data_IF_893670466957
#
_entry.id   IF_893670466957
#
_cell.length_a   1.000
_cell.length_b   1.000
_cell.length_c   1.000
_cell.angle_alpha   90.00
_cell.angle_beta   90.00
_cell.angle_gamma   90.00
#
_symmetry.space_group_name_H-M   'P 1'
#
loop_
_entity.id
_entity.type
_entity.pdbx_description
1 polymer ?
#
# COMPACT_ATOMS: atom_id res chain seq x y z
N UNK A 1 4.43 0.49 35.13
CA UNK A 1 5.74 1.09 34.05
C UNK A 1 4.84 0.38 32.49
N UNK A 2 5.32 -0.39 32.31
CA UNK A 2 5.13 -1.01 30.72
C UNK A 2 3.30 -0.29 30.52
N UNK A 3 2.82 -0.86 31.08
CA UNK A 3 1.25 -0.03 30.60
C UNK A 3 1.13 1.03 30.22
N UNK A 4 1.64 1.95 31.25
CA UNK A 4 2.12 3.40 31.05
C UNK A 4 2.28 4.40 29.81
N UNK A 5 3.71 3.14 29.65
CA UNK A 5 4.58 3.26 28.32
C UNK A 5 3.70 3.36 27.37
N UNK A 6 2.83 2.03 27.25
CA UNK A 6 2.24 1.61 25.77
C UNK A 6 0.84 2.69 25.67
N UNK A 7 0.38 3.22 26.73
CA UNK A 7 -1.07 4.13 26.68
C UNK A 7 -0.36 5.42 25.88
N UNK A 8 0.68 6.02 26.26
CA UNK A 8 1.63 7.27 25.86
C UNK A 8 2.07 6.97 24.10
N UNK A 9 2.32 5.85 23.84
CA UNK A 9 2.54 5.28 22.32
C UNK A 9 1.51 5.32 21.53
N UNK A 10 0.47 4.32 21.81
CA UNK A 10 -0.71 4.74 21.13
C UNK A 10 -1.70 5.55 21.39
N UNK A 11 -2.10 6.91 22.27
CA UNK A 11 -1.79 8.70 22.22
C UNK A 11 -0.85 8.79 21.46
N UNK A 12 0.32 8.78 21.12
CA UNK A 12 1.09 9.60 19.98
C UNK A 12 0.55 9.13 18.62
N UNK A 13 0.51 7.98 18.32
CA UNK A 13 0.33 7.16 17.17
C UNK A 13 -1.36 8.15 16.30
N UNK A 14 -2.24 8.35 17.49
CA UNK A 14 -3.52 8.71 17.53
C UNK A 14 -3.24 9.99 17.08
N UNK A 15 -2.66 10.86 17.63
CA UNK A 15 -2.57 12.19 17.65
C UNK A 15 -1.53 12.79 16.17
N UNK A 16 -0.52 11.56 16.16
CA UNK A 16 0.35 11.59 14.78
C UNK A 16 -0.67 11.92 13.30
N UNK A 17 -1.72 10.58 13.33
CA UNK A 17 -2.43 9.91 12.53
C UNK A 17 -3.52 11.22 12.15
N UNK A 18 -4.06 11.76 12.99
CA UNK A 18 -4.69 13.33 12.73
C UNK A 18 -4.21 14.76 12.35
N UNK A 19 -2.78 14.45 12.66
CA UNK A 19 -2.21 15.57 12.58
C UNK A 19 -1.25 15.35 10.80
N UNK A 20 -1.42 14.01 10.53
CA UNK A 20 -1.03 13.67 8.85
C UNK A 20 -1.96 13.80 8.05
N UNK A 21 -3.11 13.26 8.66
CA UNK A 21 -4.44 13.54 7.49
C UNK A 21 -4.86 15.14 7.22
N UNK A 22 -4.86 16.07 8.25
CA UNK A 22 -5.23 17.04 7.99
C UNK A 22 -4.11 18.24 7.39
N UNK A 23 -2.86 17.79 7.61
CA UNK A 23 -1.65 18.73 7.04
C UNK A 23 -1.12 18.27 5.95
N UNK A 24 -1.18 16.83 5.69
CA UNK A 24 0.25 15.99 4.83
C UNK A 24 1.51 15.78 5.70
N UNK A 25 2.13 15.00 5.30
CA UNK A 25 3.34 14.44 6.07
C UNK A 25 4.33 16.23 5.99
N UNK A 26 4.55 16.48 4.82
CA UNK A 26 5.36 17.84 4.98
C UNK A 26 5.39 19.22 5.76
N UNK A 27 3.58 19.36 6.22
CA UNK A 27 3.25 20.43 6.73
C UNK A 27 3.16 19.91 8.17
N UNK A 28 2.87 18.53 8.73
CA UNK A 28 3.12 18.33 10.33
C UNK A 28 3.63 18.59 11.10
N UNK A 29 3.64 18.42 12.30
CA UNK A 29 4.33 19.23 13.17
C UNK A 29 4.28 18.29 14.48
N UNK A 30 6.06 17.28 14.75
CA UNK A 30 6.04 17.01 15.61
C UNK A 30 5.95 17.32 17.23
N UNK A 31 6.11 18.85 17.37
CA UNK A 31 5.43 19.61 17.88
C UNK A 31 4.48 19.83 18.45
N UNK A 32 3.52 19.97 17.39
CA UNK A 32 2.04 19.85 17.74
C UNK A 32 1.25 18.29 18.11
N UNK A 33 2.14 17.33 17.50
CA UNK A 33 1.85 15.69 18.09
C UNK A 33 2.01 15.58 19.56
N UNK A 34 3.40 16.13 19.93
CA UNK A 34 3.69 15.72 21.02
C UNK A 34 2.90 16.99 22.32
N UNK A 35 2.35 18.12 21.95
CA UNK A 35 1.25 18.89 22.80
C UNK A 35 0.15 18.48 22.56
N UNK A 36 -0.68 17.60 21.75
CA UNK A 36 -1.39 17.06 21.58
C UNK A 36 -2.05 15.65 22.12
N UNK A 37 -0.37 14.90 22.44
CA UNK A 37 -0.26 13.60 23.14
C UNK A 37 0.06 13.33 24.33
N UNK A 38 -0.43 15.11 24.73
CA UNK A 38 0.54 14.81 26.45
C UNK A 38 1.87 14.56 26.90
N UNK A 39 3.04 14.52 25.49
CA UNK A 39 4.29 14.31 25.56
C UNK A 39 5.59 15.24 25.03
N UNK A 40 6.80 14.95 25.52
CA UNK A 40 7.77 15.76 24.71
C UNK A 40 8.22 15.37 23.44
N UNK A 41 8.25 16.48 22.44
CA UNK A 41 9.24 15.43 21.71
C UNK A 41 10.15 15.23 21.56
N UNK A 42 11.16 15.11 22.42
CA UNK A 42 12.19 14.08 22.83
C UNK A 42 11.59 13.02 23.23
N UNK A 43 10.57 12.84 23.89
CA UNK A 43 10.07 11.36 23.86
C UNK A 43 9.58 10.54 22.50
N UNK A 44 8.75 11.33 21.76
CA UNK A 44 8.59 10.63 20.20
C UNK A 44 9.81 10.52 19.56
N UNK A 45 11.52 11.51 19.78
CA UNK A 45 12.14 11.00 19.09
C UNK A 45 13.26 10.14 19.50
N UNK A 46 13.10 9.90 20.73
CA UNK A 46 13.81 8.33 21.23
C UNK A 46 12.89 7.47 20.81
N UNK A 47 11.64 7.04 20.67
CA UNK A 47 11.11 6.22 19.56
C UNK A 47 11.09 6.17 18.14
N UNK A 48 11.44 6.87 17.52
CA UNK A 48 10.65 7.35 16.26
C UNK A 48 11.65 7.31 15.15
N UNK A 49 12.67 7.77 16.22
CA UNK A 49 13.58 8.63 15.38
C UNK A 49 13.57 9.83 14.83
N UNK A 50 12.51 9.85 14.02
CA UNK A 50 12.14 11.07 13.33
C UNK A 50 10.95 11.48 13.06
N UNK A 51 10.43 12.27 11.97
CA UNK A 51 8.82 12.31 11.88
C UNK A 51 8.95 10.93 10.35
N UNK A 52 9.36 11.06 9.88
CA UNK A 52 9.55 9.88 8.59
C UNK A 52 9.09 8.37 9.83
N UNK A 53 10.02 8.09 10.27
CA UNK A 53 9.63 6.94 11.35
C UNK A 53 8.73 7.01 12.32
N UNK A 54 8.07 7.78 12.55
CA UNK A 54 6.54 8.18 13.17
C UNK A 54 5.81 8.05 12.23
N UNK A 55 5.99 8.24 10.72
CA UNK A 55 4.45 8.21 9.32
C UNK A 55 4.66 6.93 9.07
N UNK A 56 6.12 5.85 9.26
CA UNK A 56 6.42 4.76 9.29
C UNK A 56 5.33 3.66 10.01
N UNK A 57 5.33 3.82 11.41
CA UNK A 57 4.57 3.43 11.89
C UNK A 57 3.23 3.26 12.16
N UNK A 58 2.72 4.19 10.92
CA UNK A 58 1.91 4.25 11.22
C UNK A 58 0.66 3.56 9.87
N UNK A 59 1.62 3.53 8.77
CA UNK A 59 0.98 3.10 7.75
C UNK A 59 1.91 1.89 7.23
N UNK A 60 2.90 1.36 8.11
CA UNK A 60 3.73 0.09 7.42
C UNK A 60 2.80 -0.99 7.87
N UNK A 61 2.36 -0.90 8.64
CA UNK A 61 1.72 -2.69 9.32
C UNK A 61 0.59 -2.95 8.29
N UNK A 62 0.03 -1.70 7.43
CA UNK A 62 -1.24 -2.16 6.30
C UNK A 62 -0.20 -2.30 5.27
N UNK A 63 0.50 -0.98 4.59
CA UNK A 63 1.63 -1.15 3.72
C UNK A 63 2.08 -2.39 3.18
N UNK A 64 2.68 -2.98 4.07
CA UNK A 64 3.50 -4.11 4.03
C UNK A 64 2.69 -5.09 4.28
N UNK A 65 2.03 -5.47 5.33
CA UNK A 65 0.53 -6.78 4.58
C UNK A 65 -0.11 -6.72 3.58
N UNK A 66 -0.39 -5.64 3.03
CA UNK A 66 -1.34 -5.43 1.47
C UNK A 66 -0.09 -6.15 0.87
N UNK A 67 1.00 -5.82 0.38
CA UNK A 67 2.32 -6.42 -0.77
C UNK A 67 2.59 -7.26 -0.15
N UNK A 68 2.50 -7.90 0.91
CA UNK A 68 2.75 -9.36 0.89
C UNK A 68 1.42 -10.00 0.80
N UNK A 69 0.73 -10.03 0.83
CA UNK A 69 -0.99 -10.65 0.66
C UNK A 69 -1.05 -10.35 -0.99
N UNK A 70 -0.73 -9.45 -1.78
CA UNK A 70 -0.58 -9.16 -2.87
C UNK A 70 0.56 -10.19 -3.53
N UNK A 71 1.78 -10.01 -2.88
CA UNK A 71 2.89 -11.33 -3.64
C UNK A 71 2.47 -12.65 -3.34
N UNK A 72 1.96 -12.96 -2.55
CA UNK A 72 1.07 -14.45 -2.23
C UNK A 72 0.41 -15.06 -2.91
N UNK A 73 -0.70 -13.68 -3.46
CA UNK A 73 -1.63 -14.57 -4.74
C UNK A 73 -0.65 -14.30 -5.43
N UNK A 74 -0.38 -13.65 -6.43
CA UNK A 74 0.56 -13.65 -7.75
C UNK A 74 1.60 -15.25 -7.56
N UNK A 75 2.05 -15.49 -6.21
CA UNK A 75 2.99 -17.03 -6.42
C UNK A 75 1.98 -18.07 -6.04
N UNK A 76 1.14 -17.72 -5.63
CA UNK A 76 0.05 -18.85 -5.29
C UNK A 76 -0.63 -19.24 -6.73
N UNK A 77 -0.62 -18.20 -7.69
CA UNK A 77 -1.69 -18.42 -9.04
C UNK A 77 -0.43 -18.89 -10.23
N UNK A 78 1.00 -18.64 -9.53
CA UNK A 78 1.59 -19.38 -10.72
C UNK A 78 2.38 -20.12 -10.17
N UNK A 79 2.14 -21.11 -9.36
CA UNK A 79 1.73 -22.83 -8.75
C UNK A 79 1.45 -23.51 -10.02
N UNK A 80 0.22 -23.11 -10.70
CA UNK A 80 -0.87 -23.44 -11.29
C UNK A 80 0.32 -24.02 -13.24
N UNK A 81 -0.29 -24.82 -13.50
CA UNK A 81 0.14 -25.03 -14.63
C UNK A 81 -0.36 -24.00 -16.12
N UNK A 82 -0.17 -23.40 -17.50
CA UNK A 82 0.23 -22.83 -17.77
C UNK A 82 -1.30 -22.75 -18.63
N UNK A 83 -2.23 -24.10 -18.56
CA UNK A 83 -3.15 -24.14 -19.22
C UNK A 83 -4.17 -23.94 -18.03
N UNK A 84 -3.94 -24.11 -17.05
CA UNK A 84 -4.90 -23.93 -15.56
C UNK A 84 -5.08 -22.77 -15.04
N UNK A 85 -4.03 -21.69 -15.52
CA UNK A 85 -2.98 -20.33 -15.44
C UNK A 85 -4.80 -19.68 -16.63
N UNK A 86 -4.55 -20.23 -17.69
CA UNK A 86 -5.48 -19.85 -18.87
C UNK A 86 -6.87 -20.06 -18.40
N UNK A 87 -7.20 -20.79 -17.85
CA UNK A 87 -8.95 -21.27 -17.49
C UNK A 87 -9.17 -20.78 -16.52
N UNK A 88 -8.06 -20.01 -15.22
CA UNK A 88 -8.21 -19.47 -14.04
C UNK A 88 -8.93 -18.40 -13.93
N UNK A 89 -7.82 -17.64 -14.36
CA UNK A 89 -7.28 -16.41 -14.57
C UNK A 89 -8.60 -15.47 -14.33
N UNK A 90 -10.09 -15.21 -14.70
CA UNK A 90 -10.45 -14.44 -13.93
C UNK A 90 -11.09 -14.56 -13.07
N UNK A 91 -11.32 -15.93 -12.63
CA UNK A 91 -12.11 -16.40 -11.69
C UNK A 91 -10.76 -16.06 -10.21
N UNK A 92 -9.67 -16.05 -10.38
CA UNK A 92 -8.67 -16.23 -9.48
C UNK A 92 -9.02 -14.41 -9.06
N UNK A 93 -8.38 -14.02 -10.13
CA UNK A 93 -8.51 -12.32 -9.84
C UNK A 93 -9.21 -11.52 -9.23
N UNK A 94 -10.69 -12.10 -9.63
CA UNK A 94 -11.73 -11.45 -8.86
C UNK A 94 -12.05 -11.82 -7.54
N UNK A 95 -11.54 -12.73 -7.44
CA UNK A 95 -11.62 -13.25 -5.67
C UNK A 95 -10.46 -12.95 -4.76
N UNK A 96 -9.20 -12.44 -5.32
CA UNK A 96 -7.96 -11.60 -4.90
C UNK A 96 -8.26 -10.38 -4.64
N UNK A 97 -8.52 -9.97 -5.74
CA UNK A 97 -8.78 -8.33 -5.50
C UNK A 97 -10.00 -8.23 -4.41
N UNK A 98 -11.12 -8.81 -4.15
CA UNK A 98 -11.91 -8.89 -3.14
C UNK A 98 -11.43 -8.81 -1.87
N UNK A 99 -10.80 -9.99 -1.87
CA UNK A 99 -10.04 -9.86 -0.49
C UNK A 99 -9.03 -9.10 -0.45
N UNK A 100 -8.41 -8.80 -0.90
CA UNK A 100 -7.71 -6.91 -0.82
C UNK A 100 -8.15 -5.77 -0.51
N UNK A 101 -9.51 -5.80 -1.46
CA UNK A 101 -10.24 -4.17 -1.08
C UNK A 101 -10.84 -4.60 0.05
N UNK A 102 -11.37 -5.59 0.56
CA UNK A 102 -11.90 -5.98 1.97
C UNK A 102 -10.77 -5.39 3.14
N UNK A 103 -9.37 -5.54 3.14
CA UNK A 103 -8.61 -5.62 4.09
C UNK A 103 -7.76 -3.91 3.83
N UNK A 104 -7.77 -3.43 2.51
CA UNK A 104 -7.88 -2.34 2.66
C UNK A 104 -8.94 -1.00 3.34
N UNK A 105 -10.38 -1.95 3.09
CA UNK A 105 -11.39 -1.22 4.08
C UNK A 105 -11.27 -1.33 4.93
N UNK A 106 -11.27 -2.58 5.93
CA UNK A 106 -10.65 -2.56 7.22
C UNK A 106 -9.35 -1.69 7.57
N UNK A 107 -8.53 -1.26 7.27
CA UNK A 107 -7.01 -0.38 7.46
C UNK A 107 -7.26 1.32 6.39
N UNK A 108 -8.72 1.63 6.52
CA UNK A 108 -8.40 2.78 5.33
C UNK A 108 -7.90 3.65 6.04
N UNK A 109 -8.10 4.25 7.34
CA UNK A 109 -6.88 4.98 7.92
C UNK A 109 -5.93 5.51 7.50
N UNK A 110 -4.96 4.10 7.76
CA UNK A 110 -3.78 4.00 6.82
C UNK A 110 -3.53 4.13 5.47
N UNK A 111 -4.34 3.67 4.53
CA UNK A 111 -4.54 3.66 3.09
C UNK A 111 -4.75 4.58 2.92
N UNK A 112 -5.42 5.97 3.81
CA UNK A 112 -5.98 7.48 3.55
C UNK A 112 -4.98 8.25 3.33
N UNK A 113 -3.77 8.14 4.39
CA UNK A 113 -2.26 8.20 5.09
C UNK A 113 -1.63 8.40 3.93
N UNK A 114 -1.24 6.76 3.31
CA UNK A 114 -0.40 6.14 2.35
C UNK A 114 -0.77 6.65 1.39
N UNK A 115 -1.95 7.10 0.63
CA UNK A 115 -2.30 7.42 -0.96
C UNK A 115 -2.73 8.67 -1.46
N UNK A 116 -3.26 9.42 0.13
CA UNK A 116 -3.20 10.89 -0.09
C UNK A 116 -1.96 11.65 0.71
N UNK A 117 -1.20 11.33 1.66
CA UNK A 117 -0.53 11.91 2.67
C UNK A 117 1.09 11.52 2.49
N UNK A 118 1.11 10.85 1.70
CA UNK A 118 2.28 10.19 1.82
C UNK A 118 3.29 11.11 1.52
N UNK A 119 3.14 11.97 0.20
CA UNK A 119 4.27 13.22 -0.60
C UNK A 119 5.36 13.47 0.16
N UNK A 120 6.66 13.62 -0.29
CA UNK A 120 8.08 13.33 0.26
C UNK A 120 8.22 12.13 1.84
N UNK A 121 7.96 11.24 1.90
CA UNK A 121 8.38 10.47 2.47
C UNK A 121 8.29 8.68 1.53
N UNK A 122 9.02 8.07 1.96
CA UNK A 122 9.64 6.52 0.91
C UNK A 122 8.28 5.95 0.69
N UNK A 123 7.48 6.49 1.39
CA UNK A 123 5.95 5.59 0.40
C UNK A 123 5.31 6.53 -0.82
N UNK A 124 5.78 7.53 -0.94
CA UNK A 124 5.37 8.50 -2.17
C UNK A 124 5.35 7.67 -2.88
N UNK A 125 5.94 6.57 -3.47
CA UNK A 125 6.11 6.07 -4.54
C UNK A 125 5.30 4.08 -4.18
N UNK A 126 4.31 4.08 -3.39
CA UNK A 126 4.08 2.93 -2.92
C UNK A 126 3.20 2.21 -3.76
N UNK A 127 2.49 2.60 -4.79
CA UNK A 127 1.76 2.19 -5.88
C UNK A 127 2.23 1.60 -7.51
N UNK A 128 3.75 2.44 -7.23
CA UNK A 128 4.50 2.08 -8.02
C UNK A 128 5.79 0.98 -7.66
N UNK A 129 5.48 0.29 -6.72
CA UNK A 129 5.75 -0.98 -6.08
C UNK A 129 5.21 -2.12 -6.55
N UNK A 130 3.81 -2.08 -6.58
CA UNK A 130 2.95 -3.00 -6.97
C UNK A 130 2.51 -2.44 -7.82
N UNK A 131 2.57 -1.92 -8.90
CA UNK A 131 2.85 -2.12 -10.41
C UNK A 131 4.29 -2.72 -11.04
N UNK A 132 5.02 -2.43 -10.28
CA UNK A 132 6.22 -3.56 -10.81
C UNK A 132 6.38 -5.12 -10.43
N UNK A 133 5.40 -5.27 -9.48
CA UNK A 133 4.93 -6.69 -8.89
C UNK A 133 4.09 -7.34 -10.28
N UNK A 134 2.78 -6.46 -10.56
CA UNK A 134 2.16 -7.15 -11.38
C UNK A 134 2.77 -7.19 -12.98
N UNK A 135 3.41 -5.85 -12.88
CA UNK A 135 4.25 -6.29 -14.22
C UNK A 135 5.04 -7.55 -14.51
N UNK A 136 6.26 -7.18 -13.61
CA UNK A 136 6.58 -9.05 -13.27
C UNK A 136 5.89 -10.69 -13.48
N UNK A 137 4.77 -10.39 -12.70
CA UNK A 137 4.01 -11.59 -13.10
C UNK A 137 3.31 -11.81 -14.40
N UNK A 138 3.13 -10.68 -14.70
CA UNK A 138 2.12 -10.87 -15.84
C UNK A 138 3.27 -11.32 -16.91
N UNK A 139 4.34 -11.07 -17.13
CA UNK A 139 5.56 -11.47 -17.93
C UNK A 139 5.59 -12.94 -18.00
N UNK A 140 5.30 -13.61 -16.51
CA UNK A 140 5.84 -14.77 -16.29
C UNK A 140 4.41 -15.98 -16.91
N UNK A 141 3.25 -14.94 -16.61
CA UNK A 141 2.30 -15.18 -17.46
C UNK A 141 2.06 -15.59 -18.65
N UNK A 142 2.71 -14.75 -19.47
CA UNK A 142 2.66 -14.95 -20.79
C UNK A 142 3.57 -16.26 -21.04
N UNK A 143 4.64 -15.79 -20.29
CA UNK A 143 5.96 -17.05 -21.12
C UNK A 143 4.99 -19.26 -20.35
N UNK A 144 4.12 -18.56 -19.55
CA UNK A 144 3.83 -19.80 -19.40
C UNK A 144 1.81 -20.10 -20.02
N UNK A 145 1.47 -19.34 -20.43
CA UNK A 145 0.62 -20.08 -21.40
C UNK A 145 0.94 -20.01 -22.72
N UNK A 146 2.25 -19.80 -23.42
CA UNK A 146 3.00 -19.98 -24.37
C UNK A 146 2.71 -18.58 -24.94
N UNK A 147 2.73 -17.46 -24.37
CA UNK A 147 2.18 -16.12 -25.65
C UNK A 147 3.87 -15.43 -25.51
N UNK A 148 4.12 -15.00 -26.68
CA UNK A 148 5.06 -14.61 -27.12
C UNK A 148 5.15 -13.42 -26.72
N UNK A 149 6.32 -13.39 -25.20
CA UNK A 149 6.51 -12.58 -24.65
C UNK A 149 7.22 -10.59 -24.97
N UNK A 150 7.45 -11.29 -26.60
CA UNK A 150 8.10 -9.69 -27.44
C UNK A 150 6.90 -10.01 -28.57
N UNK A 151 5.77 -9.74 -28.79
CA UNK A 151 5.09 -9.50 -29.53
C UNK A 151 5.80 -8.66 -30.14
N UNK A 152 6.50 -8.02 -31.72
CA UNK A 152 7.27 -7.32 -32.35
C UNK A 152 5.99 -6.05 -32.61
N UNK A 153 5.86 -5.03 -31.67
CA UNK A 153 5.06 -3.92 -31.95
C UNK A 153 3.85 -3.85 -31.39
N UNK A 154 3.24 -4.84 -30.25
CA UNK A 154 2.34 -4.84 -29.70
C UNK A 154 1.95 -4.53 -28.79
N UNK A 155 2.52 -5.10 -27.72
CA UNK A 155 2.96 -5.19 -26.33
C UNK A 155 4.54 -4.48 -25.85
N UNK A 156 4.83 -3.67 -25.87
CA UNK A 156 6.38 -3.36 -24.79
C UNK A 156 5.89 -2.97 -23.63
N UNK A 157 7.31 -3.25 -23.10
CA UNK A 157 7.26 -3.17 -21.56
C UNK A 157 6.87 -1.84 -21.36
N UNK A 158 7.15 -0.78 -21.81
CA UNK A 158 6.63 0.80 -21.11
C UNK A 158 5.10 0.93 -21.60
N UNK A 159 4.42 -0.50 -22.30
CA UNK A 159 2.89 -0.05 -22.40
C UNK A 159 2.54 -0.74 -21.33
N UNK A 160 3.17 -1.97 -21.07
CA UNK A 160 2.38 -3.02 -20.29
C UNK A 160 2.18 -2.55 -19.02
N UNK A 161 3.72 -1.20 -18.47
CA UNK A 161 3.91 -0.72 -17.56
C UNK A 161 2.65 0.51 -17.18
N UNK A 162 2.65 0.84 -18.26
CA UNK A 162 1.26 2.67 -18.35
C UNK A 162 0.22 1.91 -18.32
N UNK A 163 -0.62 0.40 -18.96
CA UNK A 163 -1.83 0.06 -18.68
C UNK A 163 -1.47 -0.05 -17.11
N UNK A 164 -0.71 -0.69 -16.85
CA UNK A 164 -0.56 -1.49 -15.52
C UNK A 164 -1.03 -0.16 -14.41
N UNK A 165 -0.01 0.60 -14.30
CA UNK A 165 -0.29 2.02 -13.69
C UNK A 165 -1.58 2.61 -13.45
N UNK A 166 -1.84 2.85 -14.99
CA UNK A 166 -3.43 3.22 -15.05
C UNK A 166 -4.41 2.31 -14.23
N UNK A 167 -4.50 1.24 -14.33
CA UNK A 167 -5.32 0.04 -13.59
C UNK A 167 -5.39 0.49 -12.34
N UNK A 168 -4.14 0.76 -11.77
CA UNK A 168 -3.97 0.49 -10.13
C UNK A 168 -4.55 2.14 -9.54
N UNK A 169 -3.60 3.27 -10.49
CA UNK A 169 -4.26 4.30 -9.90
C UNK A 169 -5.82 4.14 -9.99
N UNK A 170 -6.24 3.59 -11.14
CA UNK A 170 -8.01 4.14 -11.02
C UNK A 170 -8.52 3.15 -9.96
N UNK A 171 -8.07 1.75 -9.49
CA UNK A 171 -8.06 1.44 -8.04
C UNK A 171 -8.09 1.88 -6.89
N UNK A 172 -6.91 2.93 -6.32
CA UNK A 172 -7.05 3.52 -6.01
C UNK A 172 -7.51 4.80 -5.79
N UNK A 173 -7.97 5.29 -6.45
CA UNK A 173 -8.99 6.90 -6.84
C UNK A 173 -9.85 6.44 -5.39
N UNK A 174 -11.17 5.31 -5.71
CA UNK A 174 -11.76 5.17 -4.72
C UNK A 174 -11.77 5.33 -3.37
N UNK A 175 -10.61 4.59 -3.05
CA UNK A 175 -9.69 5.29 -2.06
C UNK A 175 -9.66 6.11 -1.44
N UNK A 176 -8.99 7.45 -2.23
CA UNK A 176 -8.55 9.01 -2.61
C UNK A 176 -9.82 9.89 -2.66
N UNK A 177 -10.80 9.03 -3.06
CA UNK A 177 -11.84 10.02 -3.10
C UNK A 177 -13.61 9.24 -1.64
N UNK A 178 -12.88 8.78 -0.89
CA UNK A 178 -13.24 7.91 0.37
C UNK A 178 -14.63 7.65 0.21
N UNK A 179 -15.06 6.83 -1.13
CA UNK A 179 -15.95 5.77 -1.87
C UNK A 179 -16.45 4.96 -0.73
N UNK A 180 -17.00 4.89 0.26
CA UNK A 180 -17.95 3.82 0.52
C UNK A 180 -17.63 2.09 -0.35
N UNK A 181 -17.41 1.13 0.69
CA UNK A 181 -17.88 -0.33 0.18
C UNK A 181 -19.04 -0.66 -0.21
N UNK A 182 -19.83 -0.59 -1.45
CA UNK A 182 -20.94 -1.19 -1.60
C UNK A 182 -21.44 -2.39 -1.44
#
# INVERSE_FOLDING_TARGET
MAKQIEGVYENVLRCARQEFLEKGFALASLRDIAKAAGTSTGSIYTRFTDKAGLFRALVEPAAGELKRRFLEIQESFHQFDGQTQQEEMGRYTAHAQEGLFDYIYEHLPEFELLLRRAAGTEYAHYIDELVEIEVSYTYKYMEAVGYPARMEGALTEQLLHIVTTSRFESIFEVIRHGMSRA
#
